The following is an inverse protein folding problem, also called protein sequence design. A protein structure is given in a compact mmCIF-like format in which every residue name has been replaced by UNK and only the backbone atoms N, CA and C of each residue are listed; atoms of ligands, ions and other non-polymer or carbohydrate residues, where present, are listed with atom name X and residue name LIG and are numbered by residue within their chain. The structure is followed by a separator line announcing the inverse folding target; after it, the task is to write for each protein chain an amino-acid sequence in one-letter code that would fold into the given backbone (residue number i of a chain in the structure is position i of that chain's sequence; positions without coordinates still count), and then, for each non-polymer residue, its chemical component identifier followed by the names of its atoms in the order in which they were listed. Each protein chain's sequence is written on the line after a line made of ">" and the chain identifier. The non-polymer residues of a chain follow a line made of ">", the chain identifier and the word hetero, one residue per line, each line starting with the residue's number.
data_IF_456613634406
#
_entry.id   IF_456613634406
#
_cell.length_a   1.000
_cell.length_b   1.000
_cell.length_c   1.000
_cell.angle_alpha   90.00
_cell.angle_beta   90.00
_cell.angle_gamma   90.00
#
_symmetry.space_group_name_H-M   'P 1'
#
loop_
_entity.id
_entity.type
_entity.pdbx_description
1 polymer ?
#
# COMPACT_ATOMS: atom_id res chain seq x y z
N UNK A 1 -3.40 -54.10 72.18
CA UNK A 1 -3.41 -55.91 70.80
C UNK A 1 -3.14 -54.78 69.52
N UNK A 2 -2.11 -55.78 68.82
CA UNK A 2 -1.54 -55.67 67.31
C UNK A 2 -1.18 -54.71 66.63
N UNK A 3 0.52 -55.01 67.04
CA UNK A 3 1.46 -54.30 66.05
C UNK A 3 0.92 -55.40 64.79
N UNK A 4 1.98 -54.51 63.79
CA UNK A 4 2.38 -54.84 62.36
C UNK A 4 2.97 -54.62 61.27
N UNK A 5 4.18 -54.38 61.40
CA UNK A 5 5.79 -54.22 60.68
C UNK A 5 5.50 -54.22 59.09
N UNK A 6 6.42 -53.21 58.11
CA UNK A 6 7.01 -52.98 57.31
C UNK A 6 6.89 -54.02 56.11
N UNK A 7 6.91 -53.72 54.75
CA UNK A 7 7.71 -54.42 53.80
C UNK A 7 7.60 -53.02 52.80
N UNK A 8 9.11 -53.04 52.48
CA UNK A 8 9.96 -51.95 51.43
C UNK A 8 9.28 -52.73 49.91
N UNK A 9 8.53 -52.16 48.91
CA UNK A 9 9.32 -52.93 47.53
C UNK A 9 9.93 -51.81 46.68
N UNK A 10 10.88 -52.14 46.14
CA UNK A 10 11.59 -51.28 44.97
C UNK A 10 11.63 -51.23 43.97
N UNK A 11 11.82 -49.75 43.01
CA UNK A 11 11.51 -49.47 42.38
C UNK A 11 12.07 -50.26 40.89
N UNK A 12 11.63 -50.48 39.83
CA UNK A 12 12.65 -51.14 38.54
C UNK A 12 13.03 -49.32 37.79
N UNK A 13 14.45 -49.56 37.28
CA UNK A 13 14.81 -48.62 36.26
C UNK A 13 14.24 -47.88 35.55
N UNK A 14 14.13 -46.38 34.73
CA UNK A 14 13.94 -45.99 33.62
C UNK A 14 14.99 -45.96 32.82
N UNK A 15 14.13 -46.67 30.87
CA UNK A 15 15.24 -46.51 30.18
C UNK A 15 15.93 -45.52 29.62
N UNK A 16 17.35 -45.18 29.94
CA UNK A 16 18.11 -43.97 28.89
C UNK A 16 17.68 -44.38 27.50
N UNK A 17 16.88 -43.26 26.96
CA UNK A 17 17.44 -42.99 25.47
C UNK A 17 18.49 -41.86 25.04
N UNK A 18 19.55 -42.25 24.83
CA UNK A 18 20.44 -41.26 23.68
C UNK A 18 20.08 -41.33 22.67
N UNK A 19 20.21 -40.14 21.99
CA UNK A 19 20.19 -39.88 20.50
C UNK A 19 21.79 -40.54 19.94
N UNK A 20 20.88 -40.63 18.46
CA UNK A 20 22.80 -41.26 17.77
C UNK A 20 23.12 -40.16 17.09
N UNK A 21 24.51 -40.63 17.03
CA UNK A 21 25.65 -39.39 16.54
C UNK A 21 25.54 -38.50 14.97
N UNK A 22 25.84 -37.53 14.80
CA UNK A 22 25.96 -36.42 13.61
C UNK A 22 27.06 -37.04 12.70
N UNK A 23 27.19 -36.93 11.49
CA UNK A 23 28.17 -37.26 10.89
C UNK A 23 29.60 -36.39 10.44
N UNK A 24 30.83 -36.88 10.31
CA UNK A 24 31.96 -35.60 10.63
C UNK A 24 32.08 -34.56 9.53
N UNK A 25 32.26 -33.73 10.18
CA UNK A 25 33.19 -32.03 9.23
C UNK A 25 34.17 -32.71 8.60
N UNK A 26 34.66 -33.17 7.91
CA UNK A 26 36.04 -32.72 6.95
C UNK A 26 36.33 -31.46 6.73
N UNK A 27 37.39 -30.59 7.29
CA UNK A 27 38.11 -29.51 6.76
C UNK A 27 39.35 -30.72 6.38
N UNK A 28 39.70 -30.27 4.90
CA UNK A 28 41.20 -30.48 4.31
C UNK A 28 41.66 -29.37 3.30
N UNK A 29 42.70 -29.02 3.12
CA UNK A 29 42.76 -27.75 2.27
C UNK A 29 43.61 -27.99 0.91
N UNK A 30 44.04 -26.80 -0.03
CA UNK A 30 44.75 -26.50 -0.83
C UNK A 30 45.01 -27.30 -2.56
N UNK A 31 44.53 -25.91 -3.08
CA UNK A 31 44.87 -25.85 -4.82
C UNK A 31 44.92 -26.15 -5.31
N UNK A 32 44.10 -25.92 -6.36
CA UNK A 32 44.79 -25.90 -8.28
C UNK A 32 43.76 -25.05 -8.80
N UNK A 33 44.16 -24.02 -9.44
CA UNK A 33 43.50 -23.32 -10.45
C UNK A 33 44.16 -23.30 -11.82
N UNK A 34 44.03 -22.85 -13.04
CA UNK A 34 42.82 -22.47 -13.67
C UNK A 34 41.90 -23.23 -14.87
N UNK A 35 40.78 -23.54 -14.72
CA UNK A 35 39.98 -23.74 -16.28
C UNK A 35 38.90 -22.47 -16.37
N UNK A 36 38.96 -22.09 -17.26
CA UNK A 36 37.91 -21.36 -17.95
C UNK A 36 36.37 -22.31 -18.04
N UNK A 37 35.23 -22.46 -17.38
CA UNK A 37 34.21 -22.55 -17.83
C UNK A 37 33.11 -21.73 -17.86
N UNK A 38 32.87 -21.41 -18.86
CA UNK A 38 31.78 -20.38 -19.45
C UNK A 38 30.44 -20.84 -18.56
N UNK A 39 29.79 -19.90 -17.35
CA UNK A 39 28.76 -20.45 -16.63
C UNK A 39 27.25 -20.18 -18.08
N UNK A 40 26.54 -20.43 -17.86
CA UNK A 40 25.27 -20.13 -18.96
C UNK A 40 25.04 -18.69 -19.07
N UNK A 41 24.81 -18.37 -19.68
CA UNK A 41 24.38 -16.62 -19.51
C UNK A 41 22.89 -16.86 -19.56
N UNK A 42 22.18 -16.64 -18.15
CA UNK A 42 21.25 -16.39 -17.92
C UNK A 42 20.56 -15.16 -18.98
N UNK A 43 19.86 -15.11 -19.38
CA UNK A 43 18.74 -14.47 -20.70
C UNK A 43 18.80 -13.09 -19.58
N UNK A 44 19.03 -11.67 -19.87
CA UNK A 44 18.81 -10.40 -19.89
C UNK A 44 17.43 -10.20 -20.43
N UNK A 45 15.83 -10.79 -20.03
CA UNK A 45 15.02 -11.05 -20.69
C UNK A 45 14.51 -9.02 -20.72
N UNK A 46 14.72 -8.25 -22.13
CA UNK A 46 14.54 -7.35 -22.55
C UNK A 46 13.08 -7.27 -23.37
N UNK A 47 12.10 -7.26 -22.51
CA UNK A 47 10.43 -6.89 -22.85
C UNK A 47 10.37 -5.46 -23.74
N UNK A 48 10.53 -5.45 -24.64
CA UNK A 48 9.91 -4.16 -25.63
C UNK A 48 8.94 -4.62 -25.98
N UNK A 49 7.96 -3.33 -26.19
CA UNK A 49 6.67 -3.35 -27.13
C UNK A 49 5.21 -3.78 -27.04
N UNK A 50 4.28 -3.48 -26.98
CA UNK A 50 3.10 -3.60 -27.18
C UNK A 50 2.32 -5.45 -27.66
N UNK A 51 1.71 -5.84 -26.24
CA UNK A 51 0.42 -6.69 -26.87
C UNK A 51 -0.68 -6.18 -26.28
N UNK A 52 -2.13 -5.80 -26.76
CA UNK A 52 -3.02 -5.96 -26.05
C UNK A 52 -3.53 -7.42 -26.19
N UNK A 53 -3.38 -8.33 -25.43
CA UNK A 53 -4.73 -9.63 -25.13
C UNK A 53 -5.33 -9.35 -23.86
N UNK A 54 -6.68 -10.24 -24.56
CA UNK A 54 -7.90 -10.29 -23.46
C UNK A 54 -8.26 -10.64 -22.64
N UNK A 55 -9.13 -10.23 -21.61
CA UNK A 55 -9.83 -11.14 -20.52
C UNK A 55 -9.55 -12.52 -20.26
N UNK A 56 -8.90 -12.48 -18.67
CA UNK A 56 -8.86 -13.89 -18.33
C UNK A 56 -7.58 -14.20 -17.98
N UNK A 57 -6.33 -13.81 -17.53
CA UNK A 57 -5.41 -14.31 -16.45
C UNK A 57 -4.46 -13.30 -15.13
N UNK A 58 -4.16 -13.98 -14.45
CA UNK A 58 -3.79 -13.22 -12.86
C UNK A 58 -2.65 -13.66 -13.02
N UNK A 59 -1.41 -13.24 -13.56
CA UNK A 59 -0.11 -13.57 -13.74
C UNK A 59 0.96 -12.98 -12.53
N UNK A 60 1.10 -13.53 -11.89
CA UNK A 60 1.96 -13.96 -10.38
C UNK A 60 2.98 -13.06 -10.45
N UNK A 61 3.23 -11.94 -10.86
CA UNK A 61 4.07 -10.79 -11.10
C UNK A 61 4.27 -9.64 -11.23
N UNK A 62 3.29 -8.95 -11.04
CA UNK A 62 2.82 -7.48 -10.45
C UNK A 62 3.86 -6.67 -9.54
N UNK A 63 4.54 -5.98 -9.78
CA UNK A 63 5.65 -5.37 -8.90
C UNK A 63 4.56 -4.15 -8.55
N UNK A 64 4.41 -4.00 -7.08
CA UNK A 64 3.77 -3.45 -5.91
C UNK A 64 3.79 -1.67 -6.72
N UNK A 65 3.31 -1.05 -8.37
CA UNK A 65 2.78 0.11 -9.11
C UNK A 65 1.38 -0.20 -8.57
N UNK A 66 0.72 0.82 -8.01
CA UNK A 66 -1.00 1.00 -7.55
C UNK A 66 -1.20 1.72 -9.16
N UNK A 67 -0.87 1.47 -10.35
CA UNK A 67 -0.92 2.01 -11.50
C UNK A 67 0.19 0.70 -12.60
N UNK A 68 -0.78 0.54 -13.78
CA UNK A 68 0.00 -0.06 -14.70
C UNK A 68 0.92 1.05 -15.80
N UNK A 69 2.14 1.17 -15.40
CA UNK A 69 2.85 2.47 -15.81
C UNK A 69 3.48 1.61 -17.11
N UNK A 70 3.28 2.26 -18.60
CA UNK A 70 4.16 2.17 -19.39
C UNK A 70 5.18 2.87 -19.49
N UNK A 71 6.73 2.22 -19.06
CA UNK A 71 7.57 2.92 -18.99
C UNK A 71 7.91 3.45 -20.48
N UNK A 72 8.06 4.77 -20.32
CA UNK A 72 9.07 5.94 -21.59
C UNK A 72 10.34 5.09 -21.47
N UNK A 73 11.25 4.69 -22.60
CA UNK A 73 11.82 4.37 -22.39
C UNK A 73 12.95 5.43 -23.10
N UNK A 74 13.72 5.64 -22.06
CA UNK A 74 14.87 7.08 -21.94
C UNK A 74 15.57 6.48 -23.33
N UNK A 75 15.52 6.60 -24.31
CA UNK A 75 16.21 6.83 -25.66
C UNK A 75 17.43 7.05 -25.50
N UNK A 76 18.66 6.32 -25.58
CA UNK A 76 19.73 7.24 -25.31
C UNK A 76 20.19 8.29 -26.53
N UNK A 77 19.76 9.12 -26.66
CA UNK A 77 20.28 10.14 -27.69
C UNK A 77 22.05 10.38 -27.63
N UNK A 78 23.23 9.97 -28.42
CA UNK A 78 24.44 10.38 -28.85
C UNK A 78 24.09 12.23 -29.60
N UNK A 79 24.82 12.80 -28.82
CA UNK A 79 24.89 14.19 -29.88
C UNK A 79 25.09 14.15 -30.86
N UNK A 80 24.96 14.52 -31.87
CA UNK A 80 25.53 14.74 -33.31
C UNK A 80 26.74 15.95 -33.54
N UNK A 81 27.57 15.49 -34.48
CA UNK A 81 28.77 16.51 -34.58
C UNK A 81 28.53 17.92 -34.79
N UNK A 82 29.09 19.01 -34.56
CA UNK A 82 28.94 20.10 -35.15
C UNK A 82 28.80 20.79 -36.30
N UNK A 83 27.68 20.83 -37.04
CA UNK A 83 27.61 21.07 -38.58
C UNK A 83 26.44 22.79 -38.54
N UNK A 84 27.50 23.48 -38.81
CA UNK A 84 26.73 24.81 -39.05
C UNK A 84 25.37 24.94 -39.86
N UNK A 85 24.37 25.30 -39.15
CA UNK A 85 22.75 25.62 -40.19
C UNK A 85 22.16 26.45 -39.45
N UNK A 86 21.70 27.24 -40.01
CA UNK A 86 21.21 28.95 -40.33
C UNK A 86 19.55 28.32 -39.75
N UNK A 87 19.15 29.03 -38.71
CA UNK A 87 17.86 29.19 -38.03
C UNK A 87 16.90 29.87 -38.88
N UNK A 88 15.88 29.41 -39.34
CA UNK A 88 14.64 30.52 -39.49
C UNK A 88 14.10 30.69 -38.11
N UNK A 89 14.06 31.93 -37.20
CA UNK A 89 12.91 32.35 -36.38
C UNK A 89 11.69 31.55 -36.97
N UNK A 90 11.32 30.59 -36.15
CA UNK A 90 9.61 30.54 -35.83
C UNK A 90 9.60 29.55 -34.65
N UNK A 91 8.30 30.38 -33.65
CA UNK A 91 7.27 29.65 -33.09
C UNK A 91 7.80 28.86 -31.61
N UNK A 92 7.50 29.85 -31.02
CA UNK A 92 7.51 29.86 -29.05
C UNK A 92 5.80 29.41 -29.51
N UNK A 93 5.17 28.46 -29.11
CA UNK A 93 3.74 28.28 -28.89
C UNK A 93 3.57 27.07 -27.95
N UNK A 94 4.35 27.05 -26.41
CA UNK A 94 3.87 26.06 -25.90
C UNK A 94 2.52 25.47 -25.56
N UNK A 95 1.91 24.69 -26.88
CA UNK A 95 0.96 24.13 -26.31
C UNK A 95 0.29 23.17 -25.24
N UNK A 96 0.23 24.07 -24.34
CA UNK A 96 -0.54 23.16 -23.08
C UNK A 96 -1.32 22.47 -23.31
N UNK A 97 -0.75 20.85 -23.81
CA UNK A 97 -1.92 19.75 -24.02
C UNK A 97 -2.60 19.82 -22.62
N UNK A 98 -3.71 19.96 -23.56
CA UNK A 98 -4.92 20.13 -22.34
C UNK A 98 -5.58 19.04 -22.17
N UNK A 99 -5.36 17.70 -21.22
CA UNK A 99 -5.64 16.50 -20.89
C UNK A 99 -6.80 16.74 -21.05
N UNK A 100 -7.93 16.00 -22.03
CA UNK A 100 -9.35 15.94 -21.47
C UNK A 100 -10.15 15.17 -20.80
N UNK A 101 -9.38 14.21 -20.62
CA UNK A 101 -9.33 13.28 -19.54
C UNK A 101 -8.98 13.79 -18.30
N UNK A 102 -9.97 13.65 -16.72
CA UNK A 102 -9.42 14.11 -15.84
C UNK A 102 -8.53 12.94 -14.76
N UNK A 103 -8.77 11.84 -14.66
CA UNK A 103 -8.05 10.72 -14.47
C UNK A 103 -6.14 10.59 -14.85
N UNK A 104 -5.98 10.57 -16.24
CA UNK A 104 -4.71 11.01 -16.80
C UNK A 104 -3.94 12.21 -16.18
N UNK A 105 -4.51 12.96 -15.78
CA UNK A 105 -4.44 14.40 -15.73
C UNK A 105 -4.06 14.59 -14.05
N UNK A 106 -5.18 13.93 -12.99
CA UNK A 106 -4.94 13.48 -11.51
C UNK A 106 -3.68 12.50 -11.24
N UNK A 107 -3.52 11.47 -12.49
CA UNK A 107 -2.17 10.62 -12.23
C UNK A 107 -0.94 11.21 -12.53
N UNK A 108 -1.23 12.58 -13.33
CA UNK A 108 -0.09 12.88 -13.47
C UNK A 108 0.48 14.20 -12.09
N UNK A 109 -0.33 15.15 -12.09
CA UNK A 109 -0.53 15.84 -10.42
C UNK A 109 0.07 15.12 -9.49
N UNK A 110 -0.41 14.06 -9.32
CA UNK A 110 -0.25 13.09 -7.96
C UNK A 110 0.78 12.26 -8.02
N UNK A 111 1.54 11.59 -9.24
CA UNK A 111 2.74 10.84 -9.16
C UNK A 111 3.59 10.25 -7.99
N UNK A 112 4.44 11.87 -7.77
CA UNK A 112 5.51 11.94 -7.36
C UNK A 112 5.06 11.87 -5.47
N UNK A 113 3.80 12.38 -5.31
CA UNK A 113 2.97 12.53 -3.44
C UNK A 113 2.81 10.89 -3.33
N UNK A 114 2.05 9.93 -4.71
CA UNK A 114 2.21 8.86 -3.90
C UNK A 114 3.06 7.96 -3.64
N UNK A 115 4.29 8.22 -5.03
CA UNK A 115 5.17 7.34 -4.36
C UNK A 115 6.22 8.12 -2.90
N UNK A 116 5.89 9.02 -2.65
CA UNK A 116 6.04 9.47 -1.25
C UNK A 116 5.78 8.75 -0.72
N UNK A 117 4.06 9.04 -0.13
CA UNK A 117 3.72 8.47 0.83
C UNK A 117 3.76 6.97 0.57
N UNK A 118 4.03 5.97 -0.44
CA UNK A 118 4.27 4.68 -0.47
C UNK A 118 5.60 4.81 1.04
N UNK A 119 6.63 5.23 0.10
CA UNK A 119 8.21 5.23 0.56
C UNK A 119 8.35 5.65 2.04
N UNK A 120 7.42 6.61 2.46
CA UNK A 120 7.24 6.79 4.38
C UNK A 120 6.09 5.82 5.06
N UNK A 121 5.42 4.75 4.55
CA UNK A 121 4.65 4.09 5.19
C UNK A 121 5.46 2.56 4.85
N UNK A 122 6.49 2.92 4.26
CA UNK A 122 7.33 1.24 3.86
C UNK A 122 6.74 -0.02 3.32
N UNK A 123 6.06 0.37 2.60
CA UNK A 123 5.24 -0.82 1.87
C UNK A 123 5.34 -1.99 1.32
N UNK A 124 6.38 -1.63 0.54
CA UNK A 124 7.22 -2.74 -0.15
C UNK A 124 8.25 -3.22 0.82
N UNK A 125 8.74 -2.79 2.25
CA UNK A 125 9.52 -3.51 3.36
C UNK A 125 7.95 -4.35 4.00
N UNK A 126 8.93 -5.82 4.86
CA UNK A 126 8.53 -6.50 5.62
C UNK A 126 7.77 -5.31 6.85
N UNK A 127 6.57 -5.74 7.13
CA UNK A 127 5.19 -4.95 7.74
C UNK A 127 5.10 -5.46 9.30
N UNK A 128 5.67 -5.19 10.57
CA UNK A 128 5.49 -5.69 11.84
C UNK A 128 3.88 -5.25 12.10
N UNK A 129 3.79 -5.81 12.84
CA UNK A 129 2.01 -5.55 13.25
C UNK A 129 1.91 -4.40 13.82
N UNK A 130 2.78 -3.82 14.60
CA UNK A 130 3.04 -2.41 15.53
C UNK A 130 3.16 -1.73 14.36
N UNK A 131 3.83 -1.48 13.02
CA UNK A 131 3.78 -0.33 12.38
C UNK A 131 2.70 -0.34 11.36
N UNK A 132 2.15 -1.50 11.00
CA UNK A 132 0.34 -1.98 10.60
C UNK A 132 -0.59 -1.34 11.98
N UNK A 133 -0.77 -1.57 12.88
CA UNK A 133 -1.34 -1.03 13.84
C UNK A 133 -1.45 0.67 13.54
N UNK A 134 -0.39 1.54 13.86
CA UNK A 134 -0.14 2.38 13.24
C UNK A 134 -0.52 3.37 12.39
N UNK A 135 -0.06 2.54 11.01
CA UNK A 135 -0.93 2.58 9.19
C UNK A 135 -2.49 2.80 9.70
N UNK A 136 -2.59 1.69 10.39
CA UNK A 136 -4.84 1.73 10.22
C UNK A 136 -4.91 3.07 10.80
N UNK A 137 -4.70 2.94 12.56
CA UNK A 137 -4.32 4.11 13.21
C UNK A 137 -4.77 5.75 12.61
N UNK A 138 -3.74 5.46 11.99
CA UNK A 138 -3.50 7.14 10.81
C UNK A 138 -4.70 7.40 9.71
N UNK A 139 -5.09 6.03 9.32
CA UNK A 139 -6.02 6.03 8.31
C UNK A 139 -7.56 6.25 9.12
N UNK A 140 -7.47 5.89 10.07
CA UNK A 140 -8.78 5.88 11.16
C UNK A 140 -8.71 7.63 11.47
N UNK A 141 -8.19 7.87 11.92
CA UNK A 141 -7.79 9.68 12.96
C UNK A 141 -8.29 10.22 11.79
N UNK A 142 -7.19 10.11 10.02
CA UNK A 142 -7.74 11.38 8.86
C UNK A 142 -9.48 11.27 8.50
N UNK A 143 -9.67 9.76 7.41
CA UNK A 143 -11.29 9.51 7.14
C UNK A 143 -11.71 9.87 8.46
N UNK A 144 -11.94 9.14 8.99
CA UNK A 144 -13.32 9.71 10.03
C UNK A 144 -13.52 11.74 9.94
N UNK A 145 -12.32 12.60 9.70
CA UNK A 145 -12.64 14.27 9.91
C UNK A 145 -12.57 14.33 8.28
N UNK A 146 -12.33 13.64 7.31
CA UNK A 146 -12.37 13.76 5.92
C UNK A 146 -13.54 13.13 5.07
N UNK A 147 -14.02 12.20 5.41
CA UNK A 147 -15.24 11.61 5.18
C UNK A 147 -16.52 12.55 5.36
N UNK A 148 -16.67 12.96 6.36
CA UNK A 148 -18.00 13.91 6.62
C UNK A 148 -17.34 15.30 5.77
N UNK A 149 -16.42 15.79 5.53
CA UNK A 149 -16.01 16.97 4.89
C UNK A 149 -16.42 16.66 3.09
N UNK A 150 -16.21 15.71 2.83
CA UNK A 150 -16.12 15.36 1.69
C UNK A 150 -17.75 14.83 1.18
N UNK A 151 -18.24 14.38 2.30
CA UNK A 151 -20.25 14.28 1.75
C UNK A 151 -20.56 15.37 1.74
N UNK A 152 -20.28 16.30 2.83
CA UNK A 152 -20.73 18.07 2.82
C UNK A 152 -20.35 18.37 1.18
N UNK A 153 -19.40 18.44 0.57
CA UNK A 153 -18.91 18.98 -0.39
C UNK A 153 -19.22 18.10 -2.06
N UNK A 154 -19.57 17.62 -1.82
CA UNK A 154 -20.76 16.81 -3.11
C UNK A 154 -22.41 16.86 -2.74
N UNK A 155 -22.02 17.07 -4.44
CA UNK A 155 -23.82 17.47 -4.88
C UNK A 155 -25.06 16.51 -3.87
N UNK A 156 -26.26 16.58 -3.47
CA UNK A 156 -26.96 16.07 -2.61
C UNK A 156 -27.31 14.63 -3.28
N UNK A 157 -27.62 14.74 -4.62
CA UNK A 157 -28.00 13.21 -5.11
C UNK A 157 -26.47 12.15 -5.13
N UNK A 158 -25.19 12.44 -4.83
CA UNK A 158 -23.99 11.87 -4.84
C UNK A 158 -24.09 11.77 -2.83
N UNK A 159 -24.67 12.19 -2.19
CA UNK A 159 -23.81 11.35 -0.93
C UNK A 159 -24.57 9.72 -0.56
N UNK A 160 -25.68 9.68 -0.84
CA UNK A 160 -26.01 8.05 -0.61
C UNK A 160 -24.81 7.30 -1.25
N UNK A 161 -24.25 7.80 -2.53
CA UNK A 161 -23.31 6.98 -3.61
C UNK A 161 -22.60 6.90 -2.54
N UNK A 162 -21.71 8.32 -2.05
CA UNK A 162 -20.88 8.17 -1.57
C UNK A 162 -20.67 7.64 -0.02
N UNK A 163 -21.79 7.45 0.96
CA UNK A 163 -21.80 6.81 2.21
C UNK A 163 -22.17 5.31 1.86
N UNK A 164 -22.18 4.62 0.92
CA UNK A 164 -22.10 3.43 0.49
C UNK A 164 -20.74 2.80 0.29
N UNK A 165 -19.54 4.15 0.45
CA UNK A 165 -18.15 4.08 0.16
C UNK A 165 -16.97 4.39 1.20
N UNK A 166 -17.76 4.54 2.39
CA UNK A 166 -17.01 5.23 3.49
C UNK A 166 -16.49 3.88 4.04
N UNK A 167 -14.72 4.59 4.69
CA UNK A 167 -13.62 3.23 5.06
C UNK A 167 -13.28 3.27 6.45
N UNK A 168 -13.77 4.49 7.39
CA UNK A 168 -13.70 4.93 8.43
C UNK A 168 -13.83 3.46 9.42
N UNK A 169 -15.08 2.97 9.03
CA UNK A 169 -15.84 1.65 9.63
C UNK A 169 -15.14 0.45 9.66
N UNK A 170 -13.80 0.14 8.89
CA UNK A 170 -13.25 -0.64 8.53
C UNK A 170 -12.41 -0.63 9.30
N UNK A 171 -11.74 0.41 9.18
CA UNK A 171 -10.67 0.97 10.34
C UNK A 171 -11.06 0.88 11.81
N UNK A 172 -12.28 1.02 12.10
CA UNK A 172 -12.56 0.91 13.31
C UNK A 172 -12.90 -0.53 13.59
N UNK A 173 -12.97 -1.75 12.93
CA UNK A 173 -13.43 -2.82 13.05
C UNK A 173 -11.84 -3.70 13.17
N UNK A 174 -10.95 -3.02 12.50
CA UNK A 174 -9.48 -3.75 12.69
C UNK A 174 -8.69 -3.06 14.00
N UNK A 175 -8.98 -1.75 14.49
CA UNK A 175 -8.40 -1.10 15.64
C UNK A 175 -9.28 -2.21 16.54
N UNK A 176 -10.48 -2.52 16.74
CA UNK A 176 -11.04 -3.03 17.89
C UNK A 176 -10.02 -4.30 18.03
N UNK A 177 -10.26 -4.67 16.60
CA UNK A 177 -9.99 -6.65 16.53
C UNK A 177 -8.23 -6.85 17.02
N UNK A 178 -7.75 -5.78 16.69
CA UNK A 178 -6.04 -5.78 17.38
C UNK A 178 -6.35 -5.04 18.52
N UNK A 179 -6.82 -4.63 19.30
CA UNK A 179 -6.88 -3.85 20.41
C UNK A 179 -5.67 -2.64 20.34
N UNK A 180 -5.49 -1.92 19.32
CA UNK A 180 -4.92 -0.90 18.50
C UNK A 180 -4.64 -0.24 19.71
N UNK A 181 -3.56 0.71 20.82
CA UNK A 181 -3.59 1.50 21.19
C UNK A 181 -3.90 3.21 20.45
N UNK A 182 -4.32 3.97 21.47
CA UNK A 182 -4.62 5.41 20.90
C UNK A 182 -3.21 5.90 20.76
N UNK A 183 -3.47 6.61 19.76
CA UNK A 183 -1.52 7.29 19.42
C UNK A 183 -2.49 8.88 19.11
N UNK A 184 -1.68 9.48 20.22
CA UNK A 184 -2.17 11.08 20.12
C UNK A 184 -1.16 12.07 19.48
N UNK A 185 -0.29 11.72 18.77
CA UNK A 185 0.63 12.27 17.54
C UNK A 185 0.02 12.08 16.51
N UNK A 186 -0.11 10.85 15.75
CA UNK A 186 -1.02 10.70 14.97
C UNK A 186 -2.09 11.33 15.07
N UNK A 187 -3.29 11.45 15.71
CA UNK A 187 -4.23 11.93 16.15
C UNK A 187 -4.28 13.53 15.76
N UNK A 188 -2.97 14.12 16.64
CA UNK A 188 -2.68 15.85 16.26
C UNK A 188 -2.46 15.93 14.66
N UNK A 189 -1.50 15.10 14.22
CA UNK A 189 -1.35 15.52 12.93
C UNK A 189 -2.54 14.98 11.89
N UNK A 190 -3.39 14.15 11.92
CA UNK A 190 -4.67 13.90 11.42
C UNK A 190 -5.29 14.96 11.34
N UNK A 191 -5.98 16.00 12.48
CA UNK A 191 -6.59 17.03 12.75
C UNK A 191 -5.96 18.43 11.88
N UNK A 192 -4.46 18.56 12.31
CA UNK A 192 -3.53 19.47 11.61
C UNK A 192 -3.83 19.49 10.34
N UNK A 193 -3.19 18.32 9.41
CA UNK A 193 -3.16 18.21 8.21
C UNK A 193 -4.71 18.75 7.42
N UNK A 194 -5.68 18.76 8.28
CA UNK A 194 -7.08 18.76 7.48
C UNK A 194 -7.38 19.95 6.92
N UNK A 195 -6.82 20.86 6.98
CA UNK A 195 -6.85 22.62 6.59
C UNK A 195 -6.19 22.74 5.51
N UNK A 196 -5.29 21.70 4.73
CA UNK A 196 -4.67 22.07 3.48
C UNK A 196 -5.79 21.39 2.68
N UNK A 197 -6.93 20.83 2.74
CA UNK A 197 -7.59 20.11 2.03
C UNK A 197 -8.82 21.21 1.79
N UNK A 198 -8.97 21.62 0.16
CA UNK A 198 -9.45 22.79 0.29
C UNK A 198 -11.04 21.75 -0.67
N UNK A 199 -12.03 22.03 -0.10
CA UNK A 199 -13.07 20.99 -0.77
C UNK A 199 -14.17 22.42 -1.28
N UNK A 200 -14.08 23.26 -2.01
CA UNK A 200 -14.95 24.35 -2.46
C UNK A 200 -15.96 24.00 -3.91
N UNK A 201 -15.41 22.71 -4.03
CA UNK A 201 -16.29 22.61 -5.91
C UNK A 201 -16.47 20.87 -5.56
N UNK A 202 -17.38 20.11 -6.55
CA UNK A 202 -17.71 18.78 -6.75
C UNK A 202 -16.42 18.59 -7.63
N UNK A 203 -15.90 19.11 -8.21
CA UNK A 203 -14.32 18.95 -8.93
C UNK A 203 -13.22 18.75 -7.98
N UNK A 204 -13.32 19.69 -7.10
CA UNK A 204 -12.18 19.33 -5.81
C UNK A 204 -12.43 18.03 -4.69
N UNK A 205 -14.24 17.67 -4.49
CA UNK A 205 -14.49 16.66 -4.17
C UNK A 205 -14.10 15.02 -5.28
N UNK A 206 -14.12 15.15 -5.97
CA UNK A 206 -13.67 14.21 -7.31
C UNK A 206 -12.08 13.98 -6.60
N UNK A 207 -11.35 15.06 -7.09
CA UNK A 207 -9.97 14.74 -6.95
C UNK A 207 -9.79 14.60 -5.77
N UNK A 208 -10.34 14.83 -4.53
CA UNK A 208 -9.64 14.31 -2.93
C UNK A 208 -10.24 12.46 -2.88
N UNK A 209 -11.72 12.21 -3.36
CA UNK A 209 -11.66 11.26 -3.70
C UNK A 209 -10.95 9.85 -4.39
N UNK A 210 -10.52 10.72 -5.57
CA UNK A 210 -9.42 9.83 -6.64
C UNK A 210 -8.46 9.44 -5.77
N UNK A 211 -7.78 9.77 -4.67
CA UNK A 211 -6.63 9.75 -3.73
C UNK A 211 -7.47 8.22 -2.55
N UNK A 212 -8.56 8.36 -2.23
CA UNK A 212 -8.77 7.39 -1.11
C UNK A 212 -9.31 6.35 -2.02
N UNK A 213 -10.13 6.68 -3.52
CA UNK A 213 -10.65 5.58 -4.01
C UNK A 213 -9.70 4.55 -4.86
N UNK A 214 -8.20 5.46 -5.05
CA UNK A 214 -7.32 4.66 -5.98
C UNK A 214 -6.36 4.12 -5.02
N UNK A 215 -6.67 4.41 -3.82
CA UNK A 215 -5.84 3.23 -2.70
C UNK A 215 -6.38 2.19 -2.08
N UNK A 216 -7.35 2.26 -2.22
CA UNK A 216 -8.33 0.84 -1.80
C UNK A 216 -7.96 -0.54 -3.11
N UNK A 217 -7.22 0.39 -4.45
CA UNK A 217 -6.79 -0.71 -5.17
C UNK A 217 -5.28 -1.66 -4.58
N UNK A 218 -4.75 -0.65 -4.09
CA UNK A 218 -3.10 -0.96 -3.66
C UNK A 218 -3.69 -1.80 -2.16
N UNK A 219 -4.78 -1.48 -1.52
CA UNK A 219 -4.95 -2.76 -0.76
C UNK A 219 -5.28 -4.03 -0.63
N UNK A 220 -6.01 -4.63 -1.60
CA UNK A 220 -5.84 -5.71 -2.49
C UNK A 220 -4.43 -6.57 -2.95
N UNK A 221 -3.71 -5.56 -2.51
CA UNK A 221 -2.06 -6.54 -3.30
C UNK A 221 -1.21 -6.26 -1.67
N UNK A 222 -1.67 -5.51 -0.12
CA UNK A 222 -1.19 -5.32 0.80
C UNK A 222 -2.29 -6.86 1.18
N UNK A 223 -3.65 -6.39 1.15
CA UNK A 223 -3.78 -7.67 1.97
C UNK A 223 -3.74 -9.28 2.09
N UNK A 224 -3.23 -9.78 0.94
CA UNK A 224 -2.64 -11.22 1.09
C UNK A 224 -0.93 -11.33 1.96
N UNK A 225 -0.04 -10.15 1.77
CA UNK A 225 0.99 -10.38 2.58
C UNK A 225 0.74 -9.93 4.00
N UNK A 226 0.01 -9.39 4.41
CA UNK A 226 -0.40 -9.04 5.73
C UNK A 226 -0.89 -10.58 6.75
N UNK A 227 -1.67 -11.56 5.89
CA UNK A 227 -2.63 -12.55 5.66
C UNK A 227 -1.58 -13.64 6.23
N UNK A 228 -0.19 -13.30 5.10
CA UNK A 228 1.36 -14.59 5.50
C UNK A 228 1.76 -13.82 5.82
N UNK A 229 2.17 -13.05 6.67
CA UNK A 229 3.19 -12.36 7.90
C UNK A 229 2.64 -12.46 9.06
N UNK A 230 0.85 -11.95 9.05
CA UNK A 230 0.50 -12.25 10.64
C UNK A 230 -0.62 -13.33 10.77
N UNK A 231 -1.46 -13.58 9.92
CA UNK A 231 -2.19 -14.78 10.05
C UNK A 231 -3.50 -13.39 10.12
N UNK A 232 -3.81 -12.39 10.12
CA UNK A 232 -4.64 -11.51 10.01
C UNK A 232 -6.20 -11.74 8.89
N UNK A 233 -7.19 -11.73 9.16
CA UNK A 233 -8.35 -12.16 8.15
C UNK A 233 -9.33 -10.58 7.95
N UNK A 234 -9.94 -10.51 6.91
CA UNK A 234 -11.46 -9.54 6.73
C UNK A 234 -11.44 -8.93 7.73
N UNK A 235 -12.14 -10.48 8.91
CA UNK A 235 -12.87 -10.30 10.10
C UNK A 235 -11.78 -10.28 11.11
N UNK A 236 -10.68 -10.27 11.07
CA UNK A 236 -9.89 -10.05 12.41
C UNK A 236 -8.30 -9.10 11.40
N UNK A 237 -8.74 -7.88 11.58
CA UNK A 237 -7.28 -6.92 11.82
C UNK A 237 -6.73 -6.88 10.40
N UNK A 238 -7.46 -7.06 9.49
CA UNK A 238 -7.30 -6.70 8.06
C UNK A 238 -8.92 -6.26 6.90
N UNK A 239 -9.46 -5.95 7.56
CA UNK A 239 -10.83 -5.16 7.17
C UNK A 239 -10.34 -3.97 6.49
N UNK A 240 -9.31 -2.87 6.72
CA UNK A 240 -9.32 -1.84 6.25
C UNK A 240 -8.55 -1.82 4.85
N UNK A 241 -7.97 -2.67 4.95
CA UNK A 241 -7.01 -2.76 3.63
C UNK A 241 -7.63 -3.56 2.66
N UNK A 242 -8.59 -5.04 3.29
CA UNK A 242 -9.45 -5.76 2.40
C UNK A 242 -10.21 -4.90 1.68
N UNK A 243 -11.14 -3.80 2.66
CA UNK A 243 -11.95 -3.00 2.06
C UNK A 243 -13.69 -3.48 1.43
N UNK A 244 -13.49 -3.68 -0.07
CA UNK A 244 -14.55 -3.68 -0.19
C UNK A 244 -14.76 -5.03 -1.11
N UNK A 245 -13.15 -5.82 -0.87
CA UNK A 245 -12.92 -7.41 -1.62
C UNK A 245 -13.26 -7.04 -3.11
N UNK A 246 -13.43 -8.40 -3.63
CA UNK A 246 -13.65 -8.54 -4.95
C UNK A 246 -14.55 -7.43 -5.59
N UNK A 247 -15.68 -6.62 -4.70
CA UNK A 247 -16.00 -5.25 -5.50
C UNK A 247 -15.10 -4.08 -5.69
N UNK A 248 -14.16 -4.13 -5.29
CA UNK A 248 -12.96 -3.12 -5.27
C UNK A 248 -13.03 -2.30 -6.78
N UNK A 249 -12.79 -3.61 -7.57
CA UNK A 249 -12.33 -2.75 -8.99
C UNK A 249 -13.56 -2.72 -10.04
N UNK A 250 -14.53 -3.02 -9.34
CA UNK A 250 -15.91 -2.33 -10.14
C UNK A 250 -16.33 -1.30 -9.00
N UNK A 251 -16.23 -0.93 -7.95
CA UNK A 251 -16.47 0.55 -7.41
C UNK A 251 -15.38 1.49 -8.07
N UNK A 252 -14.83 1.18 -8.27
CA UNK A 252 -13.31 2.06 -8.79
C UNK A 252 -13.45 2.15 -10.14
N UNK A 253 -14.38 1.38 -10.98
CA UNK A 253 -14.72 1.78 -12.38
C UNK A 253 -15.75 2.74 -12.56
N UNK A 254 -16.85 2.55 -11.27
CA UNK A 254 -18.03 3.27 -11.16
C UNK A 254 -17.71 4.86 -10.88
N UNK A 255 -16.50 4.76 -10.27
CA UNK A 255 -16.03 6.36 -9.53
C UNK A 255 -15.71 6.88 -10.71
N UNK A 256 -14.81 6.51 -11.40
CA UNK A 256 -14.10 6.56 -12.89
C UNK A 256 -15.25 7.33 -14.02
N UNK A 257 -16.40 7.01 -13.81
CA UNK A 257 -17.64 6.85 -14.67
C UNK A 257 -18.38 8.81 -14.02
N UNK A 258 -18.33 8.60 -12.31
CA UNK A 258 -19.01 9.48 -12.28
C UNK A 258 -17.78 11.22 -11.83
N UNK A 259 -16.92 10.80 -11.73
CA UNK A 259 -15.80 11.75 -11.80
C UNK A 259 -15.75 12.23 -13.15
N UNK A 260 -15.85 11.55 -14.37
CA UNK A 260 -15.78 12.54 -15.72
C UNK A 260 -17.18 12.94 -15.96
N UNK A 261 -17.92 12.47 -15.24
CA UNK A 261 -19.64 13.03 -15.22
C UNK A 261 -19.81 14.51 -14.59
N UNK A 262 -19.46 14.58 -13.59
CA UNK A 262 -20.03 15.24 -12.50
C UNK A 262 -18.67 16.56 -11.97
N UNK A 263 -17.46 15.78 -12.64
CA UNK A 263 -16.21 16.71 -11.65
C UNK A 263 -15.87 18.04 -12.64
N UNK A 264 -17.12 18.28 -13.73
CA UNK A 264 -16.58 19.32 -14.63
C UNK A 264 -15.48 19.27 -15.74
N UNK A 265 -16.00 19.50 -17.01
CA UNK A 265 -15.30 19.47 -18.48
C UNK A 265 -14.22 20.47 -18.35
N UNK A 266 -14.45 21.95 -17.96
CA UNK A 266 -13.60 22.95 -18.05
C UNK A 266 -12.39 22.85 -17.29
N UNK A 267 -11.26 24.27 -17.44
CA UNK A 267 -9.85 24.24 -17.49
C UNK A 267 -9.85 24.23 -16.08
N UNK A 268 -10.61 25.31 -15.48
CA UNK A 268 -10.81 25.41 -13.62
C UNK A 268 -11.05 23.96 -13.05
N UNK A 269 -12.25 23.72 -13.34
CA UNK A 269 -12.92 22.17 -12.87
C UNK A 269 -11.51 21.18 -12.56
N UNK A 270 -11.10 20.71 -13.65
CA UNK A 270 -9.79 20.06 -13.77
C UNK A 270 -8.54 20.57 -13.03
N UNK A 271 -8.33 21.98 -12.94
CA UNK A 271 -7.24 22.41 -11.91
C UNK A 271 -8.23 21.72 -10.60
N UNK A 272 -9.15 22.35 -10.24
CA UNK A 272 -9.38 22.36 -8.69
C UNK A 272 -9.41 20.90 -8.40
N UNK A 273 -9.63 20.14 -9.43
CA UNK A 273 -9.54 18.60 -8.88
C UNK A 273 -8.16 18.15 -8.43
N UNK A 274 -7.32 18.62 -9.86
CA UNK A 274 -5.77 18.39 -9.29
C UNK A 274 -5.20 18.76 -7.78
N UNK A 275 -5.84 19.98 -7.54
CA UNK A 275 -5.36 20.82 -6.34
C UNK A 275 -5.54 19.93 -5.09
N UNK A 276 -6.60 19.92 -5.08
CA UNK A 276 -8.03 18.79 -3.86
C UNK A 276 -6.84 17.51 -4.06
N UNK A 277 -6.64 16.87 -4.88
CA UNK A 277 -5.96 15.25 -4.72
C UNK A 277 -4.36 15.64 -4.59
N UNK A 278 -3.95 16.57 -4.66
CA UNK A 278 -2.29 17.14 -4.34
C UNK A 278 -2.44 17.09 -2.48
N UNK A 279 -3.60 18.29 -2.69
CA UNK A 279 -3.73 18.54 -1.03
C UNK A 279 -3.86 17.55 -0.02
N UNK A 280 -4.71 16.17 -1.04
CA UNK A 280 -5.59 14.94 0.05
C UNK A 280 -3.97 14.51 0.23
N UNK A 281 -2.80 14.32 -0.62
CA UNK A 281 -1.66 13.58 -0.52
C UNK A 281 -0.95 14.55 0.45
N UNK A 282 -1.06 15.48 0.27
CA UNK A 282 0.13 16.01 1.44
C UNK A 282 -0.52 16.49 2.86
N UNK A 283 -1.50 16.40 2.76
CA UNK A 283 -2.59 16.03 4.05
C UNK A 283 -2.21 14.70 4.60
N UNK A 284 -2.53 13.62 3.77
CA UNK A 284 -1.67 12.51 4.32
C UNK A 284 -0.57 12.24 4.64
N UNK A 285 -0.09 12.60 3.76
CA UNK A 285 1.73 12.58 4.44
C UNK A 285 2.36 13.38 5.51
N UNK A 286 1.73 14.47 6.05
CA UNK A 286 1.67 15.37 7.60
C UNK A 286 1.12 14.33 8.44
N UNK A 287 -0.41 14.08 8.01
CA UNK A 287 -0.88 12.92 9.10
C UNK A 287 -0.04 11.71 9.11
N UNK A 288 0.70 10.70 8.23
CA UNK A 288 1.88 9.49 9.28
C UNK A 288 3.17 10.01 8.89
N UNK A 289 3.62 11.75 9.44
CA UNK A 289 4.77 11.67 9.35
C UNK A 289 5.47 11.07 11.23
N UNK A 290 4.38 10.93 12.34
CA UNK A 290 4.62 10.30 12.96
C UNK A 290 4.97 8.27 12.89
N UNK A 291 4.78 8.21 12.00
CA UNK A 291 5.09 6.60 11.63
C UNK A 291 6.11 6.60 10.95
N UNK A 292 7.02 7.25 10.25
CA UNK A 292 8.16 7.54 9.85
C UNK A 292 9.58 7.04 10.47
N UNK A 293 9.22 7.25 12.43
CA UNK A 293 9.98 6.50 12.89
C UNK A 293 10.70 5.28 12.57
N UNK A 294 11.54 4.58 12.97
CA UNK A 294 12.00 3.50 13.31
C UNK A 294 11.26 2.08 13.61
N UNK A 295 11.09 0.90 13.25
CA UNK A 295 10.33 0.38 13.69
C UNK A 295 11.06 0.09 15.18
N UNK A 296 10.24 0.37 16.47
CA UNK A 296 10.85 -0.03 17.85
C UNK A 296 10.20 -1.85 17.73
N UNK A 297 11.39 -2.34 18.08
CA UNK A 297 11.29 -3.93 18.10
C UNK A 297 10.18 -4.25 19.89
N UNK A 298 10.55 -3.60 20.06
CA UNK A 298 9.56 -3.52 21.53
C UNK A 298 7.99 -3.29 22.03
N UNK A 299 7.65 -2.45 20.72
CA UNK A 299 6.48 -1.96 20.90
C UNK A 299 5.12 -2.58 19.87
N UNK A 300 5.40 -4.04 19.73
CA UNK A 300 4.49 -5.06 19.27
C UNK A 300 3.72 -4.90 19.65
N UNK A 301 2.00 -4.94 19.79
CA UNK A 301 1.09 -5.28 20.44
C UNK A 301 0.82 -6.92 20.59
N UNK A 302 0.55 -7.26 22.09
CA UNK A 302 0.31 -8.42 22.76
C UNK A 302 -0.53 -9.01 21.26
N UNK A 303 -0.17 -10.23 20.79
CA UNK A 303 -1.13 -11.15 20.07
C UNK A 303 -1.87 -11.48 20.70
N UNK A 304 -3.30 -11.22 20.70
CA UNK A 304 -4.35 -12.21 21.35
C UNK A 304 -4.04 -13.63 21.19
N UNK A 305 -4.28 -14.39 22.75
CA UNK A 305 -4.64 -15.49 22.57
C UNK A 305 -5.50 -15.93 21.32
N UNK A 306 -5.41 -17.15 21.10
CA UNK A 306 -6.24 -17.83 19.82
C UNK A 306 -7.38 -18.13 20.86
N UNK A 307 -8.56 -17.90 20.41
CA UNK A 307 -9.83 -18.33 21.30
C UNK A 307 -9.90 -19.64 21.01
N UNK A 308 -9.32 -20.68 22.20
CA UNK A 308 -9.27 -21.93 22.36
C UNK A 308 -11.07 -21.89 21.99
N UNK A 309 -11.73 -22.96 21.24
CA UNK A 309 -12.84 -23.07 20.95
C UNK A 309 -13.01 -24.39 22.39
N UNK A 310 -14.05 -24.41 23.19
CA UNK A 310 -14.71 -25.23 23.62
C UNK A 310 -15.54 -25.50 23.59
#
# INVERSE_FOLDING_TARGET
>A
MCDGSTRQTALPPRPSTSPPPSPPVSMDAAARGPSCRRGPLVPRVCWGRDRFLPEGSLDHNARLAWWPIPRSASCGMRPPPPGRLRFPRSFMTTDAMTDPDLLPRLRRCTGPLHDGIETLLRLEAPMPLARYGRIVRGFHEFLKLWEQRVRHALPEPLRPWFDARVRSPFATRDIAALALPEDAALRAAARASQHRIRLDSPAAAFGSLYVIEGSALGGQVLTPRLVAAHGLTPDHGASYFHGFGDRTGAMWREFRQLAQQHAGADEDSRAAACRAAVQTFEALIETFQPVAAPDDPEAAPPLPAAASAG
#
